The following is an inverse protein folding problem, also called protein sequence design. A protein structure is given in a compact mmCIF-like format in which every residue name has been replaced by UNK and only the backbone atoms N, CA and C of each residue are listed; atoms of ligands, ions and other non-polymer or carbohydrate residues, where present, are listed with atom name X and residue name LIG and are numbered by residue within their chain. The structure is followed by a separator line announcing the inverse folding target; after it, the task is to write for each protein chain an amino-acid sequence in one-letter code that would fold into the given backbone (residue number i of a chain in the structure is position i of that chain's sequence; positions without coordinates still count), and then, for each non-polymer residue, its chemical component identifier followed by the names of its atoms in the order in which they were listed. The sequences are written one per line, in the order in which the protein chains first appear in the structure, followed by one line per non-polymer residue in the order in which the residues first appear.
data_IF_144917356356
#
_entry.id   IF_144917356356
#
_cell.length_a   1.000
_cell.length_b   1.000
_cell.length_c   1.000
_cell.angle_alpha   90.00
_cell.angle_beta   90.00
_cell.angle_gamma   90.00
#
_symmetry.space_group_name_H-M   'P 1'
#
loop_
_entity.id
_entity.type
_entity.pdbx_description
1 polymer ?
#
# COMPACT_ATOMS: atom_id res chain seq x y z
N UNK A 1 -48.75 -45.51 23.43
CA UNK A 1 -48.98 -44.76 22.54
C UNK A 1 -47.50 -43.78 22.31
N UNK A 2 -46.30 -44.30 21.50
CA UNK A 2 -46.38 -44.32 20.46
C UNK A 2 -46.54 -42.82 19.24
N UNK A 3 -45.35 -42.83 19.16
CA UNK A 3 -45.09 -41.83 18.02
C UNK A 3 -45.01 -40.08 18.24
N UNK A 4 -43.81 -39.84 18.64
CA UNK A 4 -43.07 -38.60 17.83
C UNK A 4 -41.66 -38.63 17.71
N UNK A 5 -41.02 -39.62 18.27
CA UNK A 5 -39.22 -39.19 18.18
C UNK A 5 -39.40 -39.46 16.53
N UNK A 6 -39.23 -38.73 15.24
CA UNK A 6 -38.84 -38.88 14.16
C UNK A 6 -39.28 -37.12 13.96
N UNK A 7 -38.56 -36.12 14.29
CA UNK A 7 -38.00 -34.82 13.09
C UNK A 7 -36.35 -34.70 13.19
N UNK A 8 -35.14 -35.30 12.99
CA UNK A 8 -34.48 -35.74 12.91
C UNK A 8 -34.42 -35.48 11.01
N UNK A 9 -33.18 -34.83 10.86
CA UNK A 9 -33.22 -34.53 9.39
C UNK A 9 -34.29 -33.95 8.85
N UNK A 10 -34.13 -32.70 7.86
CA UNK A 10 -32.84 -32.71 7.02
C UNK A 10 -33.78 -30.97 7.06
N UNK A 11 -32.83 -30.22 7.59
CA UNK A 11 -32.28 -28.79 7.26
C UNK A 11 -31.56 -28.80 6.05
N UNK A 12 -32.12 -29.25 4.86
CA UNK A 12 -31.67 -28.97 3.48
C UNK A 12 -30.67 -28.04 3.35
N UNK A 13 -29.51 -28.14 3.66
CA UNK A 13 -28.62 -26.72 3.65
C UNK A 13 -28.88 -26.64 2.27
N UNK A 14 -29.34 -25.29 1.80
CA UNK A 14 -29.68 -24.79 0.90
C UNK A 14 -28.40 -25.10 -0.21
N UNK A 15 -28.12 -25.74 -1.50
CA UNK A 15 -26.72 -25.72 -1.78
C UNK A 15 -26.31 -24.23 -2.38
N UNK A 16 -27.68 -23.32 -2.49
CA UNK A 16 -27.71 -22.29 -3.37
C UNK A 16 -26.15 -21.43 -1.56
N UNK A 17 -26.76 -21.68 -0.89
CA UNK A 17 -26.38 -21.14 0.48
C UNK A 17 -24.87 -21.62 1.12
N UNK A 18 -24.41 -22.68 0.64
CA UNK A 18 -23.28 -23.20 0.77
C UNK A 18 -22.15 -22.96 -0.47
N UNK A 19 -22.80 -22.72 -1.85
CA UNK A 19 -21.74 -21.89 -3.16
C UNK A 19 -21.56 -20.87 -2.75
N UNK A 20 -22.48 -19.86 -1.89
CA UNK A 20 -22.14 -18.63 -1.98
C UNK A 20 -21.21 -17.93 -0.75
N UNK A 21 -21.18 -19.13 0.30
CA UNK A 21 -20.20 -18.97 1.39
C UNK A 21 -18.73 -19.57 0.99
N UNK A 22 -18.73 -20.47 -0.32
CA UNK A 22 -17.96 -20.71 -0.92
C UNK A 22 -16.85 -19.90 -1.77
N UNK A 23 -17.75 -19.40 -2.72
CA UNK A 23 -17.61 -18.12 -3.40
C UNK A 23 -16.95 -16.58 -2.76
N UNK A 24 -17.81 -16.56 -1.75
CA UNK A 24 -17.30 -15.16 -0.97
C UNK A 24 -15.64 -15.56 0.21
N UNK A 25 -16.03 -16.58 0.00
CA UNK A 25 -14.37 -17.30 1.30
C UNK A 25 -13.58 -17.19 -0.17
N UNK A 26 -13.96 -17.92 -1.36
CA UNK A 26 -12.92 -17.25 -2.74
C UNK A 26 -12.30 -16.19 -2.67
N UNK A 27 -13.35 -15.34 -2.78
CA UNK A 27 -13.14 -14.14 -3.36
C UNK A 27 -12.12 -13.63 -2.28
N UNK A 28 -12.61 -13.64 -1.14
CA UNK A 28 -11.59 -12.95 -0.01
C UNK A 28 -10.09 -13.31 0.27
N UNK A 29 -10.27 -14.53 -0.14
CA UNK A 29 -8.68 -15.39 0.11
C UNK A 29 -8.11 -14.86 -1.34
N UNK A 30 -8.58 -14.91 -2.31
CA UNK A 30 -8.10 -14.79 -4.06
C UNK A 30 -7.81 -12.77 -3.58
N UNK A 31 -8.34 -11.97 -3.35
CA UNK A 31 -8.32 -10.35 -2.54
C UNK A 31 -7.00 -10.18 -2.26
N UNK A 32 -7.03 -11.18 -0.89
CA UNK A 32 -5.70 -11.07 0.29
C UNK A 32 -4.60 -11.67 -0.26
N UNK A 33 -4.99 -13.18 -0.91
CA UNK A 33 -3.60 -13.68 -1.96
C UNK A 33 -2.63 -12.14 -2.75
N UNK A 34 -3.73 -11.60 -3.64
CA UNK A 34 -2.67 -10.83 -4.70
C UNK A 34 -2.84 -9.41 -3.97
N UNK A 35 -3.35 -9.08 -2.88
CA UNK A 35 -3.14 -7.59 -2.27
C UNK A 35 -1.59 -8.27 -1.64
N UNK A 36 -1.24 -9.08 -0.68
CA UNK A 36 -0.32 -9.47 -0.40
C UNK A 36 1.00 -9.79 -1.17
N UNK A 37 0.38 -10.05 -2.59
CA UNK A 37 1.67 -10.39 -3.21
C UNK A 37 2.61 -9.01 -3.57
N UNK A 38 1.45 -8.13 -4.17
CA UNK A 38 1.46 -6.81 -4.43
C UNK A 38 1.87 -5.62 -3.42
N UNK A 39 1.98 -5.82 -2.43
CA UNK A 39 2.69 -4.96 -1.11
C UNK A 39 3.34 -5.18 -1.06
N UNK A 40 4.62 -3.87 -1.29
CA UNK A 40 5.82 -4.21 -0.34
C UNK A 40 5.84 -4.45 1.20
N UNK A 41 6.48 -5.39 1.41
CA UNK A 41 6.62 -5.82 3.11
C UNK A 41 7.60 -5.14 3.59
N UNK A 42 7.70 -3.92 4.68
CA UNK A 42 9.12 -3.94 5.31
C UNK A 42 9.32 -4.82 5.71
N UNK A 43 11.09 -4.89 5.68
CA UNK A 43 11.13 -5.93 6.15
C UNK A 43 11.84 -5.91 7.74
N UNK A 44 11.30 -5.48 8.38
CA UNK A 44 11.66 -4.97 9.80
C UNK A 44 10.18 -4.82 10.45
N UNK A 45 8.89 -5.61 10.35
CA UNK A 45 7.53 -5.38 10.80
C UNK A 45 6.81 -3.59 10.66
N UNK A 46 7.40 -3.03 9.97
CA UNK A 46 7.00 -1.36 9.42
C UNK A 46 5.49 -1.97 8.42
N UNK A 47 5.07 -0.60 8.75
CA UNK A 47 3.91 -0.03 7.42
C UNK A 47 4.43 0.67 7.12
N UNK A 48 3.83 0.11 5.74
CA UNK A 48 4.31 0.90 4.38
C UNK A 48 3.60 2.45 4.53
N UNK A 49 4.16 3.12 3.85
CA UNK A 49 3.05 4.82 3.86
C UNK A 49 3.83 5.78 2.66
N UNK A 50 2.60 6.58 2.47
CA UNK A 50 3.67 7.38 1.15
C UNK A 50 2.66 8.88 1.74
N UNK A 51 1.83 8.79 2.66
CA UNK A 51 1.22 10.47 3.11
C UNK A 51 0.70 10.38 4.72
N UNK A 52 0.56 11.45 5.24
CA UNK A 52 -0.07 11.25 6.34
C UNK A 52 -1.03 10.45 6.44
N UNK A 53 -2.06 11.03 5.88
CA UNK A 53 -3.46 10.48 5.63
C UNK A 53 -3.16 8.63 5.49
N UNK A 54 -2.00 8.13 5.31
CA UNK A 54 -1.70 5.99 5.48
C UNK A 54 -1.67 6.32 6.95
N UNK A 55 -0.73 6.93 7.26
CA UNK A 55 -0.06 7.20 8.31
C UNK A 55 -1.10 7.27 9.89
N UNK A 56 -2.30 8.20 9.58
CA UNK A 56 -3.23 8.33 10.51
C UNK A 56 -4.37 7.08 10.80
N UNK A 57 -4.70 6.42 9.15
CA UNK A 57 -5.16 5.63 8.99
C UNK A 57 -4.47 4.17 9.71
N UNK A 58 -3.23 3.86 10.21
CA UNK A 58 -2.79 3.02 11.15
C UNK A 58 -2.82 3.26 12.33
N UNK A 59 -3.43 4.52 12.88
CA UNK A 59 -3.69 4.81 14.07
C UNK A 59 -2.59 5.16 14.85
N UNK A 60 -1.29 5.66 14.11
CA UNK A 60 -0.14 6.39 14.70
C UNK A 60 -0.56 8.00 14.83
N UNK A 61 0.10 8.26 15.86
CA UNK A 61 0.39 9.75 16.65
C UNK A 61 0.72 10.93 15.25
N UNK A 62 -0.70 12.13 15.03
CA UNK A 62 -0.31 12.83 13.87
C UNK A 62 0.69 13.78 13.94
N UNK A 63 1.56 14.02 15.08
CA UNK A 63 2.71 14.64 15.55
C UNK A 63 4.47 13.60 15.14
N UNK A 64 3.91 12.43 15.12
CA UNK A 64 4.77 11.33 14.49
C UNK A 64 4.74 11.20 13.11
N UNK A 65 3.41 11.30 12.65
CA UNK A 65 3.39 10.80 11.19
C UNK A 65 3.77 12.15 10.71
N UNK A 66 3.93 13.43 10.95
CA UNK A 66 4.22 14.53 10.25
C UNK A 66 5.68 14.53 10.48
N UNK A 67 6.57 14.06 11.73
CA UNK A 67 7.79 13.86 11.74
C UNK A 67 8.26 12.88 10.83
N UNK A 68 8.00 11.92 10.39
CA UNK A 68 8.36 11.27 9.58
C UNK A 68 7.93 11.11 8.23
N UNK A 69 7.24 11.39 8.00
CA UNK A 69 6.90 12.35 6.48
C UNK A 69 7.80 13.23 6.08
N UNK A 70 8.12 14.70 6.99
CA UNK A 70 8.96 15.64 6.56
C UNK A 70 10.58 14.42 6.65
N UNK A 71 10.40 13.92 7.40
CA UNK A 71 11.92 13.28 7.30
C UNK A 71 12.43 12.55 5.79
N UNK A 72 11.28 11.76 5.60
CA UNK A 72 11.51 11.15 4.19
C UNK A 72 11.46 12.31 3.53
N UNK A 73 10.61 13.20 3.36
CA UNK A 73 10.87 13.83 2.22
C UNK A 73 12.53 14.99 2.23
N UNK A 74 12.94 15.17 3.32
CA UNK A 74 14.13 15.56 3.51
C UNK A 74 15.25 14.77 3.11
N UNK A 75 15.19 13.47 3.13
CA UNK A 75 15.56 12.24 2.80
C UNK A 75 15.78 11.97 0.95
N UNK A 76 14.89 12.52 0.51
CA UNK A 76 14.25 12.66 -1.31
C UNK A 76 14.41 13.51 -1.59
N UNK A 77 14.63 14.66 -0.73
CA UNK A 77 15.22 16.15 -1.98
C UNK A 77 16.62 15.92 -2.26
N UNK A 78 17.48 15.34 -1.07
CA UNK A 78 19.04 15.22 -1.15
C UNK A 78 19.47 14.13 -1.98
N UNK A 79 18.78 13.12 -1.96
CA UNK A 79 18.88 11.84 -3.50
C UNK A 79 18.34 11.45 -3.91
N UNK A 80 17.41 11.86 -4.31
CA UNK A 80 16.58 11.63 -5.50
C UNK A 80 16.51 12.63 -6.80
N UNK A 81 16.48 12.27 -7.87
CA UNK A 81 16.39 13.41 -9.34
C UNK A 81 15.01 14.81 -8.86
N UNK A 82 15.87 15.78 -9.18
CA UNK A 82 15.25 16.96 -9.27
C UNK A 82 14.44 17.20 -10.84
N UNK A 83 13.58 17.63 -10.81
CA UNK A 83 12.63 18.52 -12.27
C UNK A 83 12.38 19.96 -11.57
N UNK A 84 12.89 20.65 -13.11
CA UNK A 84 12.84 21.88 -12.94
C UNK A 84 11.10 22.32 -12.89
N UNK A 85 9.74 21.49 -13.03
CA UNK A 85 8.64 22.24 -13.29
C UNK A 85 7.69 20.33 -12.79
N UNK A 86 6.36 20.82 -12.53
CA UNK A 86 6.13 19.63 -12.06
C UNK A 86 5.40 18.81 -13.20
N UNK A 87 5.65 18.82 -14.49
CA UNK A 87 4.87 18.27 -15.38
C UNK A 87 6.17 17.34 -15.84
N UNK A 88 6.74 17.90 -15.92
CA UNK A 88 8.87 17.41 -16.07
C UNK A 88 8.87 15.94 -15.13
N UNK A 89 8.52 16.25 -13.80
CA UNK A 89 8.60 15.13 -12.54
C UNK A 89 7.59 14.21 -12.74
N UNK A 90 6.14 14.87 -13.07
CA UNK A 90 4.98 13.68 -13.36
C UNK A 90 5.19 12.86 -14.78
N UNK A 91 6.51 13.13 -15.26
CA UNK A 91 6.60 12.37 -16.74
C UNK A 91 7.44 11.33 -16.11
N UNK A 92 8.13 11.64 -15.35
CA UNK A 92 9.00 10.33 -14.77
C UNK A 92 8.62 9.81 -13.95
N UNK A 93 7.90 10.32 -12.54
CA UNK A 93 7.56 9.55 -11.32
C UNK A 93 5.99 9.65 -11.21
N UNK A 94 5.48 8.91 -10.06
CA UNK A 94 4.12 8.66 -10.40
C UNK A 94 3.21 9.79 -8.74
N UNK A 95 4.32 9.90 -8.85
CA UNK A 95 3.52 11.52 -7.95
C UNK A 95 4.97 12.50 -7.21
N UNK A 96 4.75 13.95 -6.83
CA UNK A 96 5.66 14.68 -6.88
C UNK A 96 5.61 15.80 -6.11
N UNK A 97 6.01 16.50 -5.45
CA UNK A 97 6.13 17.29 -4.43
C UNK A 97 7.02 18.68 -4.79
N UNK A 98 6.78 19.80 -4.14
CA UNK A 98 8.17 20.73 -4.44
C UNK A 98 8.91 20.94 -3.52
N UNK A 99 10.23 21.27 -3.69
CA UNK A 99 11.05 20.86 -2.85
C UNK A 99 11.40 22.43 -2.30
N UNK A 100 11.51 23.05 -0.43
CA UNK A 100 11.93 23.95 -0.49
C UNK A 100 12.76 24.69 -0.64
N UNK A 101 14.08 23.97 -1.20
CA UNK A 101 15.27 24.25 -2.18
C UNK A 101 15.01 25.07 -3.67
N UNK A 102 13.61 24.43 -3.88
CA UNK A 102 12.79 24.78 -5.58
C UNK A 102 12.84 23.25 -6.35
N UNK A 103 12.19 23.58 -7.37
CA UNK A 103 11.91 22.39 -8.12
C UNK A 103 10.94 21.18 -7.79
N UNK A 104 11.02 20.16 -7.94
CA UNK A 104 10.02 18.93 -8.04
C UNK A 104 10.91 17.83 -7.67
N UNK A 105 10.06 17.17 -6.67
CA UNK A 105 11.42 15.97 -6.45
C UNK A 105 10.03 14.71 -6.06
N UNK A 106 10.08 13.69 -6.74
CA UNK A 106 9.35 12.49 -6.86
C UNK A 106 9.10 11.99 -4.77
N UNK A 107 7.56 11.95 -4.97
CA UNK A 107 7.24 12.11 -3.43
C UNK A 107 7.62 10.56 -2.86
N UNK A 108 8.81 10.33 -1.99
CA UNK A 108 8.83 8.87 -1.24
C UNK A 108 7.57 8.92 -0.76
N UNK A 109 7.97 6.93 -0.55
CA UNK A 109 6.95 6.05 0.42
C UNK A 109 7.73 5.42 1.03
N UNK A 110 7.64 5.20 2.28
CA UNK A 110 8.59 4.42 3.38
C UNK A 110 7.99 3.60 3.96
N UNK A 111 8.59 2.98 4.91
CA UNK A 111 8.43 2.00 5.95
C UNK A 111 8.51 2.58 7.34
N UNK A 112 7.62 2.77 7.81
CA UNK A 112 7.10 3.51 9.35
C UNK A 112 7.73 2.61 10.80
N UNK A 113 8.63 2.13 11.17
CA UNK A 113 8.95 1.40 11.98
C UNK A 113 8.57 1.80 13.51
N UNK A 114 8.40 1.13 14.37
CA UNK A 114 7.64 1.08 15.30
C UNK A 114 8.04 2.16 16.59
N UNK A 115 9.61 2.47 16.09
CA UNK A 115 10.27 3.59 16.82
C UNK A 115 10.16 5.21 16.38
N UNK A 116 9.03 5.14 15.47
CA UNK A 116 8.44 6.36 14.84
C UNK A 116 9.35 6.80 13.40
N UNK A 117 10.82 6.03 13.25
CA UNK A 117 11.57 6.85 12.26
C UNK A 117 11.03 6.05 11.04
N UNK A 118 11.38 7.05 9.80
CA UNK A 118 11.10 6.30 8.20
C UNK A 118 12.38 5.34 7.92
N UNK A 119 11.96 4.35 6.95
CA UNK A 119 13.09 3.48 6.36
C UNK A 119 13.05 3.27 5.57
N UNK A 120 13.43 2.43 4.72
CA UNK A 120 13.28 1.69 3.18
C UNK A 120 12.60 2.62 1.99
N UNK A 121 13.13 4.11 2.52
CA UNK A 121 12.90 5.27 1.66
C UNK A 121 12.93 4.98 0.14
N UNK A 122 11.42 5.00 -0.75
CA UNK A 122 11.55 4.51 -2.08
C UNK A 122 10.86 5.58 -2.95
N UNK A 123 10.63 5.47 -3.90
CA UNK A 123 9.90 6.74 -4.98
C UNK A 123 9.42 5.63 -6.15
N UNK A 124 8.39 6.11 -7.00
CA UNK A 124 8.34 5.11 -8.28
C UNK A 124 8.25 5.90 -9.36
N UNK A 125 9.04 5.42 -9.80
CA UNK A 125 9.61 5.98 -11.47
C UNK A 125 8.80 5.40 -12.63
N UNK A 126 8.60 5.93 -13.54
CA UNK A 126 7.68 4.69 -14.50
C UNK A 126 8.62 4.44 -15.71
N UNK A 127 8.68 3.10 -15.59
CA UNK A 127 9.00 2.78 -16.23
C UNK A 127 8.56 1.93 -17.40
N UNK A 128 9.06 2.40 -18.94
CA UNK A 128 8.18 1.29 -20.11
C UNK A 128 8.41 -0.30 -20.26
N UNK A 129 7.72 -0.84 -20.21
CA UNK A 129 7.66 -2.58 -20.29
C UNK A 129 7.91 -2.54 -22.20
N UNK A 130 8.46 -3.66 -22.14
CA UNK A 130 8.82 -4.53 -23.51
C UNK A 130 6.98 -3.88 -24.62
N UNK A 131 6.17 -3.74 -24.07
CA UNK A 131 5.01 -3.65 -24.69
C UNK A 131 4.22 -2.07 -24.32
N UNK A 132 5.47 -1.14 -24.41
CA UNK A 132 5.20 0.24 -24.00
C UNK A 132 3.83 1.02 -23.38
N UNK A 133 3.91 -0.44 -21.90
CA UNK A 133 3.27 0.12 -21.07
C UNK A 133 3.88 0.93 -19.87
N UNK A 134 3.07 1.84 -19.18
CA UNK A 134 4.07 2.47 -18.52
C UNK A 134 3.19 1.86 -16.99
N UNK A 135 4.44 1.07 -16.59
CA UNK A 135 4.72 0.09 -15.17
C UNK A 135 5.27 1.14 -14.20
N UNK A 136 5.26 1.42 -12.95
CA UNK A 136 5.68 1.73 -12.07
C UNK A 136 6.69 0.49 -11.15
N UNK A 137 8.03 1.51 -11.21
CA UNK A 137 9.33 0.79 -10.43
C UNK A 137 9.45 1.18 -9.39
N UNK A 138 9.67 0.66 -8.36
CA UNK A 138 10.19 1.07 -6.93
C UNK A 138 11.75 1.32 -7.05
N UNK A 139 12.08 2.54 -7.20
CA UNK A 139 13.71 3.19 -7.08
C UNK A 139 14.15 3.08 -5.55
N UNK A 140 14.86 2.52 -5.03
CA UNK A 140 15.47 2.77 -3.27
C UNK A 140 16.28 3.49 -3.19
N UNK A 141 15.91 4.73 -2.23
CA UNK A 141 16.86 5.76 -1.36
C UNK A 141 17.39 4.93 -0.09
N UNK A 142 18.57 4.52 -0.15
CA UNK A 142 19.24 4.16 0.83
C UNK A 142 20.68 5.70 1.66
#
# INVERSE_FOLDING_TARGET
MSRESEKRATMVKSPFKTFLIVLALGTAGYVMYNVRKTTPACAKDGKYMSSLADCQAWGVDTAVCKTAVEKAHAVAVRAAPKAETMFQCELRFSDCFESPEGGFTPRPAFCLRPDGEPSEIRYLEYESDRRNRKKTKEVRID
#
